data_IF_728152214941
#
_entry.id   IF_728152214941
#
_cell.length_a   1.000
_cell.length_b   1.000
_cell.length_c   1.000
_cell.angle_alpha   90.00
_cell.angle_beta   90.00
_cell.angle_gamma   90.00
#
_symmetry.space_group_name_H-M   'P 1'
#
loop_
_entity.id
_entity.type
_entity.pdbx_description
1 polymer ?
#
# COMPACT_ATOMS: atom_id res chain seq x y z
N UNK A 1 -35.05 -25.14 -53.84
CA UNK A 1 -33.35 -24.62 -54.11
C UNK A 1 -33.66 -23.35 -52.77
N UNK A 2 -32.67 -23.76 -51.99
CA UNK A 2 -32.10 -22.84 -50.38
C UNK A 2 -31.60 -21.83 -50.19
N UNK A 3 -32.68 -21.04 -49.43
CA UNK A 3 -32.49 -19.71 -49.38
C UNK A 3 -30.74 -19.85 -48.22
N UNK A 4 -30.23 -18.98 -48.41
CA UNK A 4 -29.02 -18.92 -47.30
C UNK A 4 -28.96 -17.51 -47.19
N UNK A 5 -29.63 -17.21 -45.83
CA UNK A 5 -29.15 -15.88 -45.05
C UNK A 5 -28.10 -15.96 -44.21
N UNK A 6 -27.46 -14.71 -43.88
CA UNK A 6 -25.94 -14.52 -43.38
C UNK A 6 -26.26 -15.38 -41.64
N UNK A 7 -25.51 -15.66 -41.43
CA UNK A 7 -25.23 -16.09 -39.80
C UNK A 7 -24.80 -15.17 -38.84
N UNK A 8 -25.45 -15.40 -37.56
CA UNK A 8 -25.27 -13.97 -36.52
C UNK A 8 -23.62 -14.10 -36.08
N UNK A 9 -23.67 -13.16 -36.18
CA UNK A 9 -21.71 -12.76 -36.04
C UNK A 9 -21.60 -12.61 -34.59
N UNK A 10 -20.64 -13.25 -33.97
CA UNK A 10 -20.44 -13.88 -33.07
C UNK A 10 -20.05 -12.27 -32.15
N UNK A 11 -20.09 -11.99 -30.93
CA UNK A 11 -20.44 -10.61 -30.08
C UNK A 11 -18.84 -10.61 -29.95
N UNK A 12 -18.54 -9.24 -30.42
CA UNK A 12 -17.05 -8.38 -30.56
C UNK A 12 -16.94 -8.42 -29.08
N UNK A 13 -15.78 -8.69 -28.49
CA UNK A 13 -15.50 -8.33 -27.29
C UNK A 13 -15.19 -6.67 -27.01
N UNK A 14 -16.05 -6.13 -25.91
CA UNK A 14 -15.84 -4.92 -26.08
C UNK A 14 -14.35 -4.69 -25.47
N UNK A 15 -13.32 -3.57 -25.46
CA UNK A 15 -12.60 -3.70 -24.42
C UNK A 15 -12.80 -2.48 -23.56
N UNK A 16 -12.33 -2.76 -22.19
CA UNK A 16 -12.33 -1.75 -20.89
C UNK A 16 -12.67 -1.85 -19.77
N UNK A 17 -13.24 -2.71 -19.32
CA UNK A 17 -13.11 -3.01 -17.87
C UNK A 17 -12.04 -3.88 -17.15
N UNK A 18 -11.48 -3.47 -15.98
CA UNK A 18 -10.37 -3.77 -15.92
C UNK A 18 -11.22 -5.60 -14.91
N UNK A 19 -10.75 -6.96 -15.52
CA UNK A 19 -10.95 -7.83 -15.05
C UNK A 19 -11.65 -8.23 -13.34
N UNK A 20 -12.99 -8.23 -12.92
CA UNK A 20 -13.68 -8.33 -11.82
C UNK A 20 -12.33 -9.20 -11.08
N UNK A 21 -12.59 -9.02 -9.90
CA UNK A 21 -11.47 -9.33 -8.52
C UNK A 21 -12.06 -10.43 -8.20
N UNK A 22 -12.35 -11.91 -9.10
CA UNK A 22 -12.67 -13.34 -8.85
C UNK A 22 -11.94 -14.03 -8.41
N UNK A 23 -11.80 -15.41 -7.61
CA UNK A 23 -11.21 -16.00 -7.32
C UNK A 23 -10.59 -17.09 -8.97
N UNK A 24 -10.78 -16.85 -10.19
CA UNK A 24 -10.27 -17.48 -11.55
C UNK A 24 -9.14 -16.03 -11.37
N UNK A 25 -9.46 -14.73 -11.22
CA UNK A 25 -8.76 -13.85 -11.83
C UNK A 25 -7.37 -14.11 -10.88
N UNK A 26 -7.42 -14.30 -9.20
CA UNK A 26 -6.59 -14.30 -8.32
C UNK A 26 -5.23 -15.95 -8.86
N UNK A 27 -6.46 -16.82 -8.73
CA UNK A 27 -5.41 -18.25 -9.56
C UNK A 27 -4.89 -17.65 -10.37
N UNK A 28 -5.15 -16.71 -11.70
CA UNK A 28 -4.63 -17.15 -12.87
C UNK A 28 -3.46 -15.90 -12.47
N UNK A 29 -3.24 -14.90 -11.88
CA UNK A 29 -2.66 -13.84 -11.30
C UNK A 29 -1.36 -14.77 -10.49
N UNK A 30 -1.74 -15.78 -9.47
CA UNK A 30 -0.75 -16.12 -8.19
C UNK A 30 -0.15 -16.88 -9.01
N UNK A 31 -0.53 -17.92 -9.81
CA UNK A 31 0.06 -19.30 -10.80
C UNK A 31 1.19 -18.69 -11.88
N UNK A 32 1.16 -17.64 -12.59
CA UNK A 32 1.65 -16.41 -13.11
C UNK A 32 3.16 -15.96 -12.39
N UNK A 33 2.95 -15.33 -11.16
CA UNK A 33 4.28 -15.15 -10.10
C UNK A 33 4.44 -15.96 -9.65
N UNK A 34 4.54 -17.37 -9.97
CA UNK A 34 5.13 -18.77 -9.37
C UNK A 34 5.37 -19.31 -10.42
N UNK A 35 5.56 -18.98 -11.69
CA UNK A 35 6.00 -19.24 -12.67
C UNK A 35 5.93 -20.99 -13.33
N UNK A 36 4.27 -21.26 -12.48
CA UNK A 36 3.98 -22.71 -12.73
C UNK A 36 3.07 -22.51 -14.20
N UNK A 37 3.05 -23.50 -14.81
CA UNK A 37 2.06 -23.59 -15.95
C UNK A 37 0.94 -24.30 -15.49
N UNK A 38 -0.21 -24.21 -16.35
CA UNK A 38 -1.80 -24.84 -15.73
C UNK A 38 -1.59 -26.33 -15.29
N UNK A 39 -0.88 -27.21 -16.25
CA UNK A 39 -0.78 -28.49 -15.77
C UNK A 39 -0.15 -29.17 -14.57
N UNK A 40 1.31 -28.24 -14.46
CA UNK A 40 2.42 -28.33 -12.73
C UNK A 40 1.27 -27.50 -11.95
N UNK A 41 0.04 -26.31 -11.83
CA UNK A 41 -0.84 -26.30 -11.32
C UNK A 41 -1.93 -27.40 -10.82
N UNK A 42 -2.30 -28.16 -11.67
CA UNK A 42 -3.42 -29.65 -11.52
C UNK A 42 -2.82 -30.35 -10.97
N UNK A 43 -1.51 -30.60 -11.39
CA UNK A 43 -0.82 -31.47 -10.55
C UNK A 43 -0.35 -31.13 -9.07
N UNK A 44 0.01 -30.35 -9.17
CA UNK A 44 0.59 -30.02 -7.49
C UNK A 44 -0.97 -29.96 -6.42
N UNK A 45 -2.29 -29.74 -7.20
CA UNK A 45 -3.56 -29.32 -6.68
C UNK A 45 -4.33 -30.83 -6.49
N UNK A 46 -3.60 -31.60 -7.10
CA UNK A 46 -4.26 -32.89 -7.51
C UNK A 46 -5.67 -33.17 -8.41
N UNK A 47 -5.55 -32.22 -9.13
CA UNK A 47 -6.77 -31.94 -10.12
C UNK A 47 -6.41 -32.46 -11.46
N UNK A 48 -7.21 -32.06 -12.47
CA UNK A 48 -7.19 -32.50 -13.80
C UNK A 48 -7.46 -30.95 -14.45
N UNK A 49 -6.22 -30.86 -15.48
CA UNK A 49 -6.18 -29.51 -16.23
C UNK A 49 -7.46 -29.09 -16.33
N UNK A 50 -8.47 -29.75 -17.01
CA UNK A 50 -9.82 -29.69 -17.45
C UNK A 50 -10.49 -29.15 -16.59
N UNK A 51 -10.25 -29.35 -15.13
CA UNK A 51 -11.58 -29.08 -14.12
C UNK A 51 -10.36 -27.43 -13.37
N UNK A 52 -9.42 -27.71 -13.73
CA UNK A 52 -8.54 -26.42 -13.79
C UNK A 52 -9.46 -25.12 -14.44
N UNK A 53 -9.18 -25.65 -16.14
CA UNK A 53 -9.71 -24.84 -16.92
C UNK A 53 -11.68 -24.58 -16.89
N UNK A 54 -11.71 -25.46 -16.12
CA UNK A 54 -13.83 -24.93 -15.49
C UNK A 54 -13.52 -23.89 -14.80
N UNK A 55 -12.67 -24.11 -13.87
CA UNK A 55 -12.34 -23.46 -12.37
C UNK A 55 -12.00 -22.46 -12.91
N UNK A 56 -11.20 -21.72 -14.09
CA UNK A 56 -10.69 -20.51 -14.18
C UNK A 56 -12.08 -19.65 -14.97
N UNK A 57 -13.10 -20.73 -15.77
CA UNK A 57 -13.90 -19.65 -16.61
C UNK A 57 -15.33 -19.75 -15.56
N UNK A 58 -15.74 -20.17 -15.12
CA UNK A 58 -17.02 -19.98 -14.30
C UNK A 58 -16.97 -19.19 -12.36
N UNK A 59 -17.65 -17.83 -12.52
CA UNK A 59 -17.94 -17.68 -11.28
C UNK A 59 -19.35 -17.82 -10.49
N UNK A 60 -18.84 -19.08 -9.64
CA UNK A 60 -20.16 -19.56 -9.06
C UNK A 60 -19.61 -20.40 -7.35
N UNK A 61 -20.53 -21.25 -7.30
CA UNK A 61 -20.36 -21.71 -5.65
C UNK A 61 -19.01 -22.90 -6.09
N UNK A 62 -18.17 -23.29 -5.71
CA UNK A 62 -17.08 -23.84 -5.58
C UNK A 62 -17.07 -24.84 -4.48
N UNK A 63 -16.26 -26.20 -4.99
CA UNK A 63 -16.23 -26.73 -3.56
C UNK A 63 -15.08 -26.38 -2.75
N UNK A 64 -15.46 -26.28 -1.78
CA UNK A 64 -14.57 -25.48 -0.57
C UNK A 64 -13.02 -26.27 -0.25
N UNK A 65 -13.22 -27.71 -0.59
CA UNK A 65 -12.01 -28.93 -0.42
C UNK A 65 -11.41 -28.46 -1.50
N UNK A 66 -12.13 -28.29 -3.32
CA UNK A 66 -10.93 -28.21 -4.42
C UNK A 66 -10.50 -26.57 -4.29
N UNK A 67 -10.98 -26.04 -3.85
CA UNK A 67 -9.95 -24.28 -3.49
C UNK A 67 -9.42 -24.23 -2.55
N UNK A 68 -9.77 -25.06 -1.65
CA UNK A 68 -8.25 -25.61 -0.45
C UNK A 68 -7.11 -26.19 -0.85
N UNK A 69 -7.26 -26.84 -1.83
CA UNK A 69 -6.15 -27.99 -2.44
C UNK A 69 -5.20 -26.74 -3.68
N UNK A 70 -5.86 -25.52 -4.24
CA UNK A 70 -5.73 -24.77 -5.26
C UNK A 70 -4.80 -24.11 -4.48
N UNK A 71 -5.23 -22.91 -2.89
CA UNK A 71 -5.29 -22.20 -2.52
C UNK A 71 -3.47 -22.74 -1.84
N UNK A 72 -3.35 -24.26 -1.30
CA UNK A 72 -2.70 -25.20 -1.21
C UNK A 72 -1.10 -25.02 -2.23
N UNK A 73 -1.75 -25.38 -2.87
CA UNK A 73 -0.71 -25.17 -4.36
C UNK A 73 -0.34 -23.87 -4.69
N UNK A 74 -1.17 -22.70 -4.48
CA UNK A 74 -0.44 -21.66 -4.97
C UNK A 74 -0.02 -20.94 -3.90
N UNK A 75 0.09 -21.41 -3.00
CA UNK A 75 1.32 -20.77 -1.44
C UNK A 75 0.26 -19.41 -0.98
N UNK A 76 -0.90 -19.82 -1.23
CA UNK A 76 -1.66 -18.48 -0.56
C UNK A 76 -2.96 -18.92 0.16
N UNK A 77 -3.21 -17.91 1.35
CA UNK A 77 -4.00 -18.46 2.52
C UNK A 77 -6.07 -18.76 1.48
N UNK A 78 -6.46 -19.82 1.49
CA UNK A 78 -7.74 -20.32 1.26
C UNK A 78 -8.73 -18.92 1.28
N UNK A 79 -8.88 -18.03 2.27
CA UNK A 79 -9.79 -16.48 2.52
C UNK A 79 -9.05 -15.92 1.68
N UNK A 80 -7.80 -15.52 1.50
CA UNK A 80 -7.10 -14.53 0.56
C UNK A 80 -7.63 -15.14 -1.36
N UNK A 81 -8.04 -16.22 -1.63
CA UNK A 81 -8.22 -16.88 -2.76
C UNK A 81 -9.69 -17.20 -2.93
N UNK A 82 -10.58 -17.55 -1.88
CA UNK A 82 -11.77 -17.57 -1.91
C UNK A 82 -12.67 -16.53 -1.83
N UNK A 83 -12.85 -15.18 -0.98
CA UNK A 83 -13.05 -13.92 -0.67
C UNK A 83 -12.11 -12.77 -1.32
N UNK A 84 -10.96 -12.99 -2.04
CA UNK A 84 -10.25 -11.59 -1.65
C UNK A 84 -9.21 -11.25 -0.72
N UNK A 85 -8.14 -10.51 -1.07
CA UNK A 85 -7.53 -10.08 0.11
C UNK A 85 -8.16 -9.60 1.12
N UNK A 86 -8.26 -9.66 2.72
CA UNK A 86 -8.91 -9.20 3.80
C UNK A 86 -8.31 -7.91 4.15
N UNK A 87 -7.10 -7.83 4.14
CA UNK A 87 -6.44 -6.89 4.27
C UNK A 87 -5.86 -6.50 2.84
N UNK A 88 -6.28 -5.80 1.87
CA UNK A 88 -6.09 -5.08 1.04
C UNK A 88 -4.97 -3.96 0.81
N UNK A 89 -3.58 -4.00 0.35
CA UNK A 89 -3.31 -2.88 -0.15
C UNK A 89 -3.89 -1.59 -0.54
N UNK A 90 -3.68 -0.49 0.50
CA UNK A 90 -4.44 0.72 0.26
C UNK A 90 -4.68 1.00 -1.76
N UNK A 91 -5.80 1.52 -2.11
CA UNK A 91 -6.14 1.63 -3.54
C UNK A 91 -6.09 0.27 -4.28
N UNK A 92 -6.48 -0.83 -3.80
CA UNK A 92 -6.81 -2.14 -4.43
C UNK A 92 -8.60 -2.20 -4.86
N UNK A 93 -8.97 -1.64 -4.48
CA UNK A 93 -11.12 -1.03 -4.19
C UNK A 93 -11.13 -0.07 -5.65
N UNK A 94 -11.89 -0.28 -6.67
CA UNK A 94 -12.05 0.58 -7.62
C UNK A 94 -13.14 1.61 -7.36
N UNK A 95 -12.48 2.62 -7.83
CA UNK A 95 -12.92 4.19 -7.61
C UNK A 95 -14.05 4.27 -8.25
N UNK A 96 -15.52 4.26 -7.03
CA UNK A 96 -16.36 4.66 -7.96
C UNK A 96 -16.65 5.80 -8.30
N UNK A 97 -17.70 6.24 -8.84
CA UNK A 97 -17.96 7.24 -9.98
C UNK A 97 -17.31 8.87 -9.36
N UNK A 98 -16.02 9.50 -9.96
CA UNK A 98 -16.12 11.20 -9.71
C UNK A 98 -15.26 11.36 -8.69
N UNK A 99 -14.11 10.78 -7.92
CA UNK A 99 -13.55 11.41 -6.88
C UNK A 99 -12.55 12.51 -7.37
N UNK A 100 -12.88 13.52 -6.26
CA UNK A 100 -12.08 14.53 -6.56
C UNK A 100 -10.96 14.98 -5.99
N UNK A 101 -9.78 14.85 -6.42
CA UNK A 101 -8.30 15.83 -5.98
C UNK A 101 -8.06 17.02 -5.51
N UNK A 102 -7.80 17.28 -4.50
CA UNK A 102 -7.71 18.73 -3.78
C UNK A 102 -6.25 19.13 -3.33
N UNK A 103 -6.35 20.17 -3.20
CA UNK A 103 -5.02 20.56 -2.23
C UNK A 103 -5.43 20.66 -1.13
N UNK A 104 -4.68 20.77 -0.33
CA UNK A 104 -4.64 21.09 1.34
C UNK A 104 -4.56 22.61 1.43
N UNK A 105 -4.99 23.82 2.34
CA UNK A 105 -3.91 24.36 3.08
C UNK A 105 -2.75 24.18 3.76
N UNK A 106 -2.01 24.86 4.31
CA UNK A 106 -0.81 24.28 5.27
C UNK A 106 -1.25 24.30 6.41
N UNK A 107 -2.17 24.86 6.80
CA UNK A 107 -2.98 24.54 8.60
C UNK A 107 -3.91 23.27 8.13
N UNK A 108 -4.29 23.27 7.00
CA UNK A 108 -4.88 21.95 6.94
C UNK A 108 -4.26 20.72 7.73
N UNK A 109 -3.14 20.49 7.02
CA UNK A 109 -1.97 19.74 6.72
C UNK A 109 -1.41 19.34 8.05
N UNK A 110 -1.08 20.47 8.89
CA UNK A 110 -0.77 20.18 10.05
C UNK A 110 -1.86 19.46 11.03
N UNK A 111 -3.54 20.43 11.11
CA UNK A 111 -4.17 19.71 11.46
C UNK A 111 -4.70 18.14 11.61
N UNK A 112 -4.25 17.22 10.44
CA UNK A 112 -4.65 16.13 9.80
C UNK A 112 -3.68 15.44 10.22
N UNK A 113 -1.86 15.63 10.38
CA UNK A 113 -0.98 14.95 11.04
C UNK A 113 -1.57 14.88 12.50
N UNK A 114 -1.99 15.64 13.17
CA UNK A 114 -2.08 15.53 14.19
C UNK A 114 -0.68 15.81 15.76
N UNK A 115 -1.27 15.06 16.33
CA UNK A 115 0.20 14.97 17.64
C UNK A 115 1.14 13.93 17.44
N UNK A 116 0.84 12.91 16.31
CA UNK A 116 1.08 11.67 16.31
C UNK A 116 1.26 10.85 15.58
N UNK A 117 1.72 9.71 14.84
CA UNK A 117 1.56 8.36 14.56
C UNK A 117 2.65 7.95 13.37
N UNK A 118 2.50 6.93 12.46
CA UNK A 118 3.04 6.67 11.69
C UNK A 118 3.46 7.15 10.02
N UNK A 119 4.43 7.65 10.22
CA UNK A 119 4.54 7.85 8.34
C UNK A 119 5.88 7.58 7.81
N UNK A 120 6.66 8.00 6.92
CA UNK A 120 7.42 7.64 5.85
C UNK A 120 8.69 8.55 5.74
N UNK A 121 9.78 8.43 5.58
CA UNK A 121 11.27 8.94 5.33
C UNK A 121 11.11 8.38 3.74
N UNK A 122 11.29 9.90 3.29
CA UNK A 122 12.43 9.60 2.13
C UNK A 122 13.42 10.33 1.96
N UNK A 123 14.57 10.05 1.81
CA UNK A 123 15.82 10.35 1.61
C UNK A 123 16.94 9.54 0.12
N UNK A 124 17.59 10.76 -0.23
CA UNK A 124 18.72 10.33 -1.20
C UNK A 124 19.16 9.53 -0.99
N UNK A 125 19.49 8.61 -2.13
CA UNK A 125 20.84 7.08 -1.84
C UNK A 125 21.99 7.81 -2.06
N UNK A 126 23.31 6.95 -1.47
CA UNK A 126 24.61 7.76 -1.78
C UNK A 126 24.49 7.59 -3.23
N UNK A 127 25.58 8.36 -3.78
CA UNK A 127 25.85 8.49 -5.37
C UNK A 127 25.75 6.85 -6.08
N UNK A 128 24.82 6.80 -6.92
CA UNK A 128 24.72 6.12 -8.21
C UNK A 128 23.51 4.78 -7.35
N UNK A 129 22.84 5.14 -5.65
CA UNK A 129 22.12 4.14 -4.91
C UNK A 129 20.35 4.89 -5.68
N UNK A 130 20.05 3.95 -5.49
CA UNK A 130 17.92 4.22 -5.22
C UNK A 130 17.73 5.03 -4.15
N UNK A 131 16.43 5.84 -4.07
CA UNK A 131 16.46 6.70 -2.72
C UNK A 131 15.71 5.69 -2.23
N UNK A 132 15.83 5.90 -0.18
CA UNK A 132 15.38 5.01 0.51
C UNK A 132 13.60 5.82 1.34
N UNK A 133 12.52 4.92 1.41
CA UNK A 133 11.99 5.00 2.12
C UNK A 133 11.59 4.36 3.47
N UNK A 134 11.68 4.76 4.56
CA UNK A 134 11.58 3.95 6.10
C UNK A 134 10.05 4.29 6.33
N UNK A 135 9.51 3.87 7.34
CA UNK A 135 8.23 4.29 7.58
C UNK A 135 8.78 4.44 9.66
N UNK A 136 8.57 5.18 9.86
CA UNK A 136 8.97 6.06 11.24
C UNK A 136 7.76 6.53 11.98
N UNK A 137 8.14 6.81 13.58
CA UNK A 137 6.88 7.21 14.60
C UNK A 137 7.25 8.21 14.57
N UNK A 138 6.20 9.16 14.25
CA UNK A 138 6.71 10.62 13.89
C UNK A 138 5.84 11.21 15.24
N UNK A 139 6.33 12.11 15.85
CA UNK A 139 5.55 13.51 17.06
C UNK A 139 5.38 14.77 15.60
N UNK A 140 4.61 15.47 16.05
CA UNK A 140 4.32 17.03 15.60
C UNK A 140 5.13 17.25 17.10
N UNK A 141 6.07 18.49 16.78
CA UNK A 141 6.41 19.57 17.49
C UNK A 141 6.49 20.89 17.05
N UNK A 142 5.40 21.64 16.97
CA UNK A 142 5.38 23.00 16.85
C UNK A 142 4.90 22.83 15.28
N UNK A 143 5.12 23.58 14.00
CA UNK A 143 5.31 23.23 12.77
C UNK A 143 6.70 22.18 12.60
N UNK A 144 6.72 21.26 13.03
CA UNK A 144 8.21 20.75 13.00
C UNK A 144 7.99 19.30 12.70
N UNK A 145 8.21 17.75 12.14
CA UNK A 145 7.83 16.51 12.27
C UNK A 145 9.23 16.21 13.17
N UNK A 146 9.06 15.46 14.19
CA UNK A 146 10.17 14.58 14.86
C UNK A 146 10.29 13.23 14.83
N UNK A 147 10.88 12.23 15.24
CA UNK A 147 11.22 11.07 14.83
C UNK A 147 12.61 10.85 15.66
N UNK A 148 12.18 9.56 16.19
CA UNK A 148 13.38 8.72 16.89
C UNK A 148 13.98 7.39 16.39
N UNK A 149 15.34 7.09 15.89
CA UNK A 149 15.98 6.41 15.09
C UNK A 149 17.79 6.02 15.86
N UNK A 150 17.82 4.97 15.15
CA UNK A 150 19.44 4.57 15.83
C UNK A 150 20.24 5.35 14.86
N UNK A 151 21.12 6.15 15.20
CA UNK A 151 22.21 6.37 14.80
C UNK A 151 22.55 6.20 13.98
N UNK A 152 23.08 4.90 14.12
CA UNK A 152 23.88 4.45 12.70
C UNK A 152 22.49 3.66 11.29
N UNK A 153 21.44 4.05 11.81
CA UNK A 153 20.52 3.34 11.58
C UNK A 153 20.09 3.71 9.68
N UNK A 154 19.37 2.98 8.96
CA UNK A 154 18.74 3.08 7.64
C UNK A 154 18.28 5.21 7.86
N UNK A 155 17.54 5.11 8.84
CA UNK A 155 16.47 6.25 8.97
C UNK A 155 17.58 7.40 9.75
N UNK A 156 18.55 7.63 9.96
CA UNK A 156 19.18 8.61 10.36
C UNK A 156 20.03 9.52 9.42
N UNK A 157 19.42 10.38 8.63
CA UNK A 157 20.38 11.48 7.86
C UNK A 157 21.06 11.91 8.77
N UNK A 158 22.24 12.33 8.21
CA UNK A 158 23.30 13.16 8.06
C UNK A 158 22.58 14.97 9.08
N UNK A 159 23.53 15.96 9.99
CA UNK A 159 22.90 16.97 9.98
C UNK A 159 22.63 18.10 8.91
N UNK A 160 21.96 18.49 8.82
CA UNK A 160 21.20 19.37 7.48
C UNK A 160 20.90 18.70 5.77
N UNK A 161 20.96 17.79 6.04
CA UNK A 161 20.54 16.59 4.77
C UNK A 161 19.45 16.84 4.56
N UNK A 162 18.77 16.97 3.09
CA UNK A 162 17.78 16.92 2.46
C UNK A 162 16.77 15.76 2.66
N UNK A 163 15.70 15.43 3.06
CA UNK A 163 14.92 14.60 3.41
C UNK A 163 12.98 15.01 2.87
N UNK A 164 12.30 14.19 2.93
CA UNK A 164 10.71 13.77 2.77
C UNK A 164 10.36 13.72 3.70
N UNK A 165 8.76 13.56 4.16
CA UNK A 165 8.26 12.99 5.22
C UNK A 165 7.05 12.75 4.67
N UNK A 166 6.18 12.16 4.46
CA UNK A 166 5.07 11.96 4.08
C UNK A 166 4.43 10.81 5.21
N UNK A 167 2.78 11.61 4.92
CA UNK A 167 1.87 10.71 6.12
C UNK A 167 0.38 10.87 5.39
N UNK A 168 -0.53 9.40 5.09
CA UNK A 168 -1.45 9.44 4.48
C UNK A 168 -2.75 9.11 5.28
N UNK A 169 -3.96 9.15 5.11
CA UNK A 169 -4.50 8.38 5.59
C UNK A 169 -5.87 8.05 4.77
N UNK A 170 -5.74 6.63 4.27
CA UNK A 170 -6.66 6.32 3.21
C UNK A 170 -8.11 5.58 3.94
N UNK A 171 -9.26 5.93 3.64
CA UNK A 171 -10.77 5.21 3.81
C UNK A 171 -11.36 4.63 2.59
N UNK A 172 -10.77 3.44 2.50
CA UNK A 172 -11.34 2.74 0.86
C UNK A 172 -13.10 2.45 1.38
N UNK A 173 -13.37 2.52 2.67
CA UNK A 173 -15.34 2.05 2.30
C UNK A 173 -15.55 3.49 1.80
N UNK A 174 -15.21 4.57 2.52
CA UNK A 174 -15.79 6.21 2.46
C UNK A 174 -15.28 6.62 1.19
N UNK A 175 -14.34 5.53 0.16
CA UNK A 175 -13.13 6.15 -0.65
C UNK A 175 -12.85 7.82 -0.70
N UNK A 176 -12.43 8.34 0.46
CA UNK A 176 -12.00 9.27 0.95
C UNK A 176 -10.06 9.43 1.25
N UNK A 177 -9.48 10.35 1.72
CA UNK A 177 -8.54 10.71 2.15
C UNK A 177 -7.76 11.33 1.99
N UNK A 178 -6.74 11.89 2.69
CA UNK A 178 -5.54 12.65 2.73
C UNK A 178 -4.04 12.28 2.59
N UNK A 179 -3.29 12.60 2.26
CA UNK A 179 -1.74 12.85 1.98
C UNK A 179 -0.99 14.10 2.58
N UNK A 180 -0.01 14.24 3.46
CA UNK A 180 0.63 14.85 3.51
C UNK A 180 1.99 14.79 3.24
N UNK A 181 2.81 15.98 2.65
CA UNK A 181 4.22 15.76 2.22
C UNK A 181 4.92 16.71 2.62
N UNK A 182 5.83 16.32 3.28
CA UNK A 182 6.82 17.86 3.78
C UNK A 182 8.52 16.85 3.09
N UNK A 183 8.95 18.30 2.75
CA UNK A 183 10.43 18.63 2.23
C UNK A 183 11.22 19.33 3.30
N UNK A 184 12.31 19.28 3.73
CA UNK A 184 13.15 19.80 4.66
C UNK A 184 14.68 19.04 4.85
N UNK A 185 15.11 19.70 6.06
CA UNK A 185 16.11 19.50 6.20
C UNK A 185 16.39 18.26 7.69
N UNK A 186 16.87 17.76 7.66
CA UNK A 186 17.50 16.71 9.15
C UNK A 186 17.76 17.60 9.84
N UNK A 187 17.71 18.42 11.59
CA UNK A 187 18.16 18.52 12.88
C UNK A 187 18.66 17.38 13.69
N UNK A 188 19.65 17.00 14.09
CA UNK A 188 19.91 16.19 15.31
C UNK A 188 19.34 17.27 16.51
N UNK A 189 18.37 16.49 17.24
CA UNK A 189 18.30 17.14 18.80
C UNK A 189 19.25 16.58 19.88
N UNK A 190 19.92 17.00 20.27
CA UNK A 190 20.93 16.93 21.58
C UNK A 190 20.57 17.31 22.41
N UNK A 191 20.44 18.44 22.60
CA UNK A 191 19.77 19.28 23.94
C UNK A 191 18.54 18.43 24.55
N UNK A 192 19.33 18.07 26.04
CA UNK A 192 18.75 16.93 27.35
C UNK A 192 17.55 17.16 27.39
N UNK A 193 17.01 18.29 27.63
CA UNK A 193 15.48 19.38 27.60
C UNK A 193 14.94 18.76 27.16
N UNK A 194 14.69 19.50 26.03
CA UNK A 194 13.97 18.69 24.75
C UNK A 194 13.88 17.27 24.45
N UNK A 195 15.29 16.84 24.77
CA UNK A 195 15.01 15.50 24.12
C UNK A 195 14.03 14.59 25.31
N UNK A 196 13.98 14.72 26.80
CA UNK A 196 13.53 14.86 27.58
C UNK A 196 11.64 14.81 27.63
N UNK A 197 11.62 15.96 27.36
CA UNK A 197 10.16 16.83 26.79
C UNK A 197 9.66 15.84 25.89
N UNK A 198 10.21 15.26 24.70
CA UNK A 198 9.57 14.60 23.60
C UNK A 198 9.79 12.81 24.37
N UNK A 199 10.62 12.65 24.84
CA UNK A 199 10.26 11.14 24.98
C UNK A 199 9.08 11.00 26.20
N UNK A 200 8.94 12.39 26.87
CA UNK A 200 7.43 11.72 27.76
C UNK A 200 6.30 11.68 26.79
N UNK A 201 6.78 12.23 25.62
CA UNK A 201 4.91 12.28 24.57
C UNK A 201 4.18 10.97 24.40
N UNK A 202 3.53 11.03 24.37
CA UNK A 202 2.66 10.00 23.61
C UNK A 202 2.84 9.63 22.08
N UNK A 203 2.63 8.28 21.80
CA UNK A 203 3.43 8.41 20.17
C UNK A 203 5.50 8.00 20.04
N UNK A 204 5.76 8.38 21.03
CA UNK A 204 7.62 9.09 21.44
C UNK A 204 8.28 7.04 21.61
N UNK A 205 7.53 6.02 22.23
CA UNK A 205 8.21 4.67 21.73
C UNK A 205 7.67 4.22 20.25
N UNK A 206 8.99 3.62 19.34
CA UNK A 206 9.12 3.12 18.60
C UNK A 206 8.39 1.81 18.39
N UNK A 207 7.60 1.12 17.64
CA UNK A 207 7.43 -0.01 17.99
C UNK A 207 8.10 -1.23 17.44
N UNK A 208 9.20 -1.11 17.16
CA UNK A 208 10.28 -2.04 17.05
C UNK A 208 11.08 -1.77 17.79
N UNK A 209 11.31 -3.44 18.79
CA UNK A 209 12.41 -2.96 19.73
C UNK A 209 14.26 -2.41 19.42
N UNK A 210 14.79 -1.66 20.14
CA UNK A 210 16.11 -1.36 19.92
C UNK A 210 16.57 -0.20 20.58
N UNK A 211 17.90 0.17 20.76
CA UNK A 211 18.43 1.63 21.72
C UNK A 211 18.28 2.80 20.69
N UNK A 212 17.37 3.18 20.65
CA UNK A 212 17.23 4.45 18.93
C UNK A 212 17.35 5.58 19.97
N UNK A 213 18.60 5.82 20.33
CA UNK A 213 19.14 7.41 21.24
C UNK A 213 19.49 8.50 20.48
N UNK A 214 19.17 8.31 18.89
CA UNK A 214 18.71 9.86 17.92
C UNK A 214 17.46 10.45 17.48
N UNK A 215 17.45 11.84 18.33
CA UNK A 215 16.00 12.29 17.56
C UNK A 215 16.63 13.34 16.72
N UNK A 216 15.44 13.18 15.32
CA UNK A 216 15.85 13.97 14.13
C UNK A 216 14.60 14.97 14.33
N UNK A 217 14.97 16.18 14.25
CA UNK A 217 13.58 17.40 13.34
C UNK A 217 13.88 17.07 11.74
N UNK A 218 12.91 17.47 11.73
CA UNK A 218 12.69 17.69 9.98
C UNK A 218 12.02 19.62 10.07
N UNK A 219 13.10 20.13 9.72
CA UNK A 219 12.69 21.84 9.32
C UNK A 219 12.01 21.86 8.11
N UNK A 220 10.79 21.88 8.21
CA UNK A 220 10.06 21.79 7.10
C UNK A 220 10.33 23.35 5.92
N UNK A 221 10.95 23.02 4.59
CA UNK A 221 10.82 24.06 3.63
C UNK A 221 9.91 24.23 2.77
N UNK A 222 8.96 23.00 2.79
CA UNK A 222 7.59 23.13 1.99
C UNK A 222 6.73 22.02 2.68
N UNK A 223 5.63 22.52 2.58
CA UNK A 223 4.48 21.34 3.03
C UNK A 223 3.29 21.19 2.17
N UNK A 224 3.51 20.34 1.65
CA UNK A 224 2.11 20.16 0.39
C UNK A 224 1.08 19.05 1.56
N UNK A 225 -0.23 19.27 0.75
CA UNK A 225 -1.24 18.42 1.36
C UNK A 225 -2.38 18.07 0.05
N UNK A 226 -2.70 16.40 -0.09
CA UNK A 226 -3.58 16.57 -0.95
C UNK A 226 -4.55 15.60 -0.14
N UNK A 227 -6.08 15.95 -0.68
CA UNK A 227 -7.63 15.45 -0.20
C UNK A 227 -8.20 14.66 -1.45
N UNK A 228 -8.53 13.46 -1.02
CA UNK A 228 -9.53 12.69 -1.73
C UNK A 228 -10.96 13.09 -1.20
N UNK A 229 -12.10 13.37 -1.81
CA UNK A 229 -13.37 13.58 -1.71
C UNK A 229 -14.16 13.13 -2.71
N UNK A 230 -15.23 12.38 -2.25
CA UNK A 230 -16.55 12.11 -3.03
C UNK A 230 -17.41 13.16 -2.90
N UNK A 231 -17.61 14.03 -3.72
CA UNK A 231 -19.38 15.08 -3.86
C UNK A 231 -20.36 15.13 -3.08
#
# INVERSE_FOLDING_TARGET
MHTDGPGPGSPEAVPGEPPEDTVATRCAVRRRQLGLTREELAHRAGMSVAYLGRLESFSGDFDPTALMRLAAALEMPYDELAEGPQEAAPGQRVAGPHPLLAQLPEDECWRRLGTHGIGRIGRPGAAGSAPVVLPVNFLVDGRTIVYRTEADGAAAPAEGNQLAFEADHIDEQLRRGWSVLVTGTAEHITDPDTVCSLTARPGAQPWAGGKRDLWVRIRPREVTGRTIHTP
#
